data_IF_734528500609
#
_entry.id   IF_734528500609
#
_cell.length_a   1.000
_cell.length_b   1.000
_cell.length_c   1.000
_cell.angle_alpha   90.00
_cell.angle_beta   90.00
_cell.angle_gamma   90.00
#
_symmetry.space_group_name_H-M   'P 1'
#
loop_
_entity.id
_entity.type
_entity.pdbx_description
1 polymer ?
#
# COMPACT_ATOMS: atom_id res chain seq x y z
N UNK A 1 -22.13 -6.72 -2.63
CA UNK A 1 -22.86 -6.21 -1.36
C UNK A 1 -23.35 -4.59 -1.32
N UNK A 2 -22.09 -3.64 -1.41
CA UNK A 2 -22.32 -2.32 -1.65
C UNK A 2 -23.34 -2.06 -3.12
N UNK A 3 -23.13 -2.41 -3.80
CA UNK A 3 -24.20 -1.80 -4.76
C UNK A 3 -25.80 -2.42 -4.31
N UNK A 4 -26.21 -3.21 -3.79
CA UNK A 4 -27.65 -3.66 -3.36
C UNK A 4 -27.73 -2.66 -2.48
N UNK A 5 -27.40 -2.65 -1.16
CA UNK A 5 -27.70 -2.21 -0.50
C UNK A 5 -28.06 -0.45 -0.64
N UNK A 6 -27.08 0.33 -1.29
CA UNK A 6 -27.12 1.35 -2.03
C UNK A 6 -28.53 1.58 -3.29
N UNK A 7 -28.59 0.58 -4.12
CA UNK A 7 -30.21 0.43 -4.57
C UNK A 7 -31.18 -0.08 -3.82
N UNK A 8 -30.94 0.04 -2.48
CA UNK A 8 -32.34 0.11 -1.49
C UNK A 8 -32.90 1.39 -0.83
N UNK A 9 -31.57 1.87 -0.20
CA UNK A 9 -31.56 3.33 0.12
C UNK A 9 -32.04 4.18 -1.25
N UNK A 10 -31.33 4.69 -1.96
CA UNK A 10 -31.82 5.37 -3.38
C UNK A 10 -32.95 4.97 -3.84
N UNK A 11 -33.83 4.09 -3.60
CA UNK A 11 -35.27 3.65 -3.81
C UNK A 11 -36.29 3.94 -2.74
N UNK A 12 -35.90 4.12 -1.57
CA UNK A 12 -36.48 4.63 -0.26
C UNK A 12 -36.46 6.28 -0.89
N UNK A 13 -35.51 7.01 -1.30
CA UNK A 13 -35.39 8.24 -1.45
C UNK A 13 -36.54 8.77 -2.53
N UNK A 14 -37.28 8.01 -3.03
CA UNK A 14 -37.88 7.94 -4.20
C UNK A 14 -39.46 9.06 -4.05
N UNK A 15 -39.22 9.22 -3.05
CA UNK A 15 -40.51 10.21 -2.62
C UNK A 15 -40.65 11.69 -2.85
N UNK A 16 -39.06 11.84 -3.44
CA UNK A 16 -38.56 13.56 -3.50
C UNK A 16 -37.52 13.49 -4.67
N UNK A 17 -38.16 14.24 -5.96
CA UNK A 17 -36.87 13.75 -6.56
C UNK A 17 -36.00 15.53 -6.49
N UNK A 18 -34.83 15.21 -6.32
CA UNK A 18 -33.91 15.87 -6.57
C UNK A 18 -32.62 15.76 -7.94
N UNK A 19 -32.70 17.41 -8.03
CA UNK A 19 -31.60 17.59 -9.02
C UNK A 19 -30.49 18.25 -9.09
N UNK A 20 -29.17 17.82 -9.84
CA UNK A 20 -28.10 18.35 -9.61
C UNK A 20 -27.38 19.31 -10.32
N UNK A 21 -27.30 20.99 -10.38
CA UNK A 21 -26.95 21.74 -10.90
C UNK A 21 -25.34 22.08 -10.57
N UNK A 22 -25.02 23.08 -11.27
CA UNK A 22 -23.07 23.29 -11.00
C UNK A 22 -23.72 24.36 -10.05
N UNK A 23 -24.57 25.30 -9.89
CA UNK A 23 -24.60 25.84 -8.84
C UNK A 23 -25.13 25.34 -7.13
N UNK A 24 -25.92 24.00 -7.49
CA UNK A 24 -26.70 23.61 -6.17
C UNK A 24 -27.41 22.13 -6.19
N UNK A 25 -28.04 22.29 -4.95
CA UNK A 25 -29.02 20.63 -5.33
C UNK A 25 -30.48 21.35 -5.46
N UNK A 26 -31.55 21.01 -6.81
CA UNK A 26 -32.57 21.36 -6.12
C UNK A 26 -33.69 20.77 -5.52
N UNK A 27 -35.05 20.81 -5.71
CA UNK A 27 -36.23 19.90 -5.78
C UNK A 27 -37.14 20.56 -6.15
N UNK A 28 -37.89 20.57 -7.53
CA UNK A 28 -37.96 21.32 -8.77
C UNK A 28 -38.01 22.83 -8.39
N UNK A 29 -38.27 23.32 -8.65
CA UNK A 29 -37.72 25.11 -9.48
C UNK A 29 -36.93 25.58 -7.55
N UNK A 30 -36.59 24.99 -6.82
CA UNK A 30 -36.29 25.44 -5.78
C UNK A 30 -34.75 25.09 -5.20
N UNK A 31 -33.77 25.65 -4.98
CA UNK A 31 -32.83 25.06 -4.76
C UNK A 31 -32.59 24.82 -2.99
N UNK A 32 -32.07 23.70 -2.82
CA UNK A 32 -32.41 23.00 -1.44
C UNK A 32 -30.83 23.27 -0.79
N UNK A 33 -29.83 23.13 -1.21
CA UNK A 33 -28.34 22.96 -0.83
C UNK A 33 -27.48 23.94 -1.64
N UNK A 34 -26.53 24.44 -1.63
CA UNK A 34 -25.66 25.40 -2.27
C UNK A 34 -24.48 24.72 -2.63
N UNK A 35 -24.63 23.71 -2.68
CA UNK A 35 -23.25 22.47 -2.50
C UNK A 35 -23.35 21.56 -3.60
N UNK A 36 -22.11 21.77 -4.40
CA UNK A 36 -21.72 20.91 -5.56
C UNK A 36 -20.73 19.83 -5.07
N UNK A 37 -21.51 18.54 -5.20
CA UNK A 37 -20.50 17.09 -5.29
C UNK A 37 -19.27 16.91 -6.40
N UNK A 38 -18.26 17.15 -6.42
CA UNK A 38 -17.03 17.18 -7.53
C UNK A 38 -16.47 15.57 -7.20
N UNK A 39 -15.90 15.58 -5.99
CA UNK A 39 -15.63 13.63 -6.44
C UNK A 39 -15.88 13.52 -5.35
N UNK A 40 -16.13 11.59 -5.19
CA UNK A 40 -16.35 11.08 -4.31
C UNK A 40 -15.70 9.70 -4.11
N UNK A 41 -14.79 9.40 -3.18
CA UNK A 41 -13.56 8.14 -2.97
C UNK A 41 -14.58 7.76 -1.79
N UNK A 42 -14.73 6.58 -1.68
CA UNK A 42 -14.98 5.21 -1.25
C UNK A 42 -14.30 4.31 -0.75
N UNK A 43 -14.07 4.36 0.41
CA UNK A 43 -13.09 3.28 1.55
C UNK A 43 -13.92 2.66 2.25
N UNK A 44 -13.42 0.81 1.71
CA UNK A 44 -13.90 0.40 2.38
C UNK A 44 -13.20 -0.77 4.15
N UNK A 45 -13.24 -0.16 4.84
CA UNK A 45 -12.29 -0.61 5.88
C UNK A 45 -13.32 -1.60 7.06
N UNK A 46 -12.14 -1.68 8.09
CA UNK A 46 -12.86 -3.03 9.01
C UNK A 46 -13.74 -2.82 9.62
N UNK A 47 -13.85 -0.84 9.94
CA UNK A 47 -14.80 -0.50 10.97
C UNK A 47 -16.07 0.02 9.68
N UNK A 48 -16.38 -0.13 8.62
CA UNK A 48 -17.23 0.01 7.72
C UNK A 48 -16.76 0.87 6.83
N UNK A 49 -18.17 1.02 5.79
CA UNK A 49 -17.75 2.45 4.08
C UNK A 49 -17.72 3.40 5.19
N UNK A 50 -16.61 4.08 4.72
CA UNK A 50 -16.37 5.32 4.66
C UNK A 50 -15.43 6.40 3.03
N UNK A 51 -16.36 7.15 3.34
CA UNK A 51 -16.69 8.64 2.45
C UNK A 51 -15.82 9.48 2.24
N UNK A 52 -14.93 10.05 1.41
CA UNK A 52 -14.06 11.11 1.14
C UNK A 52 -14.96 11.56 0.19
N UNK A 53 -15.41 13.20 0.34
CA UNK A 53 -16.18 14.00 -0.19
C UNK A 53 -15.81 15.22 -0.55
N UNK A 54 -15.20 15.82 -2.05
CA UNK A 54 -14.88 17.00 -2.69
C UNK A 54 -15.91 17.76 -2.76
N UNK A 55 -16.54 18.91 -2.01
CA UNK A 55 -17.68 19.82 -2.01
C UNK A 55 -16.95 20.82 -2.38
N UNK A 56 -18.27 21.29 -3.16
CA UNK A 56 -17.80 23.26 -3.11
C UNK A 56 -19.25 24.09 -3.25
N UNK A 57 -19.27 24.57 -1.98
CA UNK A 57 -19.89 25.88 -1.64
C UNK A 57 -20.14 26.88 -2.36
N UNK A 58 -21.34 26.91 -3.14
CA UNK A 58 -21.55 28.66 -3.89
C UNK A 58 -21.64 29.95 -2.99
N UNK A 59 -22.51 29.44 -1.52
CA UNK A 59 -22.52 30.21 -0.67
C UNK A 59 -22.42 29.84 0.89
N UNK A 60 -21.80 29.80 1.67
CA UNK A 60 -20.15 31.01 1.02
C UNK A 60 -19.47 30.32 -0.08
N UNK A 61 -19.08 30.97 -0.44
CA UNK A 61 -17.71 30.13 -1.35
C UNK A 61 -16.66 29.56 -0.98
N UNK A 62 -16.54 28.41 -0.81
CA UNK A 62 -15.82 27.47 -0.04
C UNK A 62 -15.50 26.26 -0.67
N UNK A 63 -14.36 25.56 -1.04
CA UNK A 63 -13.63 24.08 -1.41
C UNK A 63 -13.47 23.72 -0.12
N UNK A 64 -14.69 22.66 0.17
CA UNK A 64 -14.72 21.75 1.30
C UNK A 64 -14.31 19.97 0.95
N UNK A 65 -13.40 19.03 1.68
CA UNK A 65 -13.08 18.16 1.51
C UNK A 65 -13.29 17.53 2.86
N UNK A 66 -14.62 16.77 3.32
CA UNK A 66 -15.10 15.52 4.56
C UNK A 66 -15.10 14.21 3.87
N UNK A 67 -14.61 13.76 5.38
CA UNK A 67 -14.37 12.01 5.32
C UNK A 67 -15.10 11.48 6.19
N UNK A 68 -15.20 10.70 6.53
CA UNK A 68 -16.12 9.37 7.42
C UNK A 68 -17.55 8.89 7.11
N UNK A 69 -18.46 8.55 7.79
CA UNK A 69 -19.13 7.71 6.99
C UNK A 69 -20.33 8.56 6.37
N UNK A 70 -21.42 8.48 5.99
CA UNK A 70 -22.56 9.74 5.56
C UNK A 70 -22.92 10.99 6.40
N UNK A 71 -23.33 10.44 7.77
CA UNK A 71 -23.39 11.56 8.49
C UNK A 71 -22.49 12.15 9.33
N UNK A 72 -21.31 11.42 9.25
CA UNK A 72 -19.99 12.49 9.51
C UNK A 72 -20.00 13.49 8.41
N UNK A 73 -19.89 12.87 7.44
CA UNK A 73 -19.81 13.98 6.07
C UNK A 73 -20.87 14.84 5.95
N UNK A 74 -22.65 14.88 6.40
CA UNK A 74 -23.32 15.62 6.70
C UNK A 74 -22.80 16.66 7.73
N UNK A 75 -22.49 16.26 8.97
CA UNK A 75 -22.09 17.37 9.93
C UNK A 75 -20.77 18.07 9.77
N UNK A 76 -20.01 16.81 8.84
CA UNK A 76 -18.89 18.31 8.69
C UNK A 76 -19.55 19.41 7.20
N UNK A 77 -20.07 19.26 6.35
CA UNK A 77 -20.37 20.15 5.82
C UNK A 77 -21.97 21.39 6.31
N UNK A 78 -22.65 20.67 7.24
CA UNK A 78 -23.09 21.19 8.23
C UNK A 78 -22.70 22.52 9.34
N UNK A 79 -21.27 21.92 9.36
CA UNK A 79 -20.74 23.23 10.20
C UNK A 79 -20.06 24.17 9.16
N UNK A 80 -20.19 24.33 8.44
CA UNK A 80 -19.32 24.87 7.22
C UNK A 80 -19.64 25.89 6.61
N UNK A 81 -21.63 25.01 6.53
CA UNK A 81 -22.58 25.58 6.00
C UNK A 81 -23.93 25.91 6.53
N UNK A 82 -23.54 26.80 7.58
CA UNK A 82 -24.55 26.70 8.84
C UNK A 82 -25.63 26.84 8.60
N UNK A 83 -26.57 27.62 7.17
CA UNK A 83 -27.88 28.03 6.82
C UNK A 83 -28.63 26.52 6.30
N UNK A 84 -27.65 25.22 6.19
CA UNK A 84 -28.32 24.12 5.90
C UNK A 84 -28.76 22.90 7.20
N UNK A 85 -29.11 23.47 8.11
CA UNK A 85 -29.84 22.58 9.29
C UNK A 85 -30.77 22.12 8.93
N UNK A 86 -31.08 21.16 8.14
CA UNK A 86 -32.63 20.13 8.03
C UNK A 86 -32.43 19.15 7.69
N UNK A 87 -33.00 17.88 7.91
CA UNK A 87 -33.31 17.02 6.90
C UNK A 87 -33.68 17.26 5.82
N UNK A 88 -33.98 17.80 5.30
CA UNK A 88 -34.17 18.20 3.80
C UNK A 88 -32.55 18.08 2.96
N UNK A 89 -31.68 18.89 3.64
CA UNK A 89 -30.48 18.95 3.00
C UNK A 89 -29.49 17.66 3.28
N UNK A 90 -29.67 17.36 4.28
CA UNK A 90 -29.20 15.89 4.35
C UNK A 90 -29.28 14.77 3.04
N UNK A 91 -30.90 14.68 2.92
CA UNK A 91 -31.15 14.16 1.87
C UNK A 91 -30.70 14.28 0.45
N UNK A 92 -30.19 15.60 -0.05
CA UNK A 92 -30.21 16.55 -0.86
C UNK A 92 -28.45 15.86 -1.09
N UNK A 93 -27.65 16.15 0.07
CA UNK A 93 -26.33 15.56 -0.05
C UNK A 93 -26.39 13.97 -0.44
N UNK A 94 -26.84 13.47 0.55
CA UNK A 94 -27.07 12.14 -0.03
C UNK A 94 -27.13 11.56 -1.37
N UNK A 95 -28.23 12.43 -2.03
CA UNK A 95 -28.84 12.15 -3.45
C UNK A 95 -27.85 12.66 -4.33
N UNK A 96 -26.93 13.69 -4.18
CA UNK A 96 -25.73 14.39 -5.06
C UNK A 96 -24.19 13.43 -4.47
N UNK A 97 -24.17 12.82 -3.51
CA UNK A 97 -22.95 11.81 -3.28
C UNK A 97 -23.38 10.94 -4.22
N UNK A 98 -24.80 9.69 -4.13
CA UNK A 98 -24.83 8.83 -5.22
C UNK A 98 -24.96 9.21 -6.57
N UNK A 99 -25.98 9.94 -6.72
CA UNK A 99 -25.87 10.34 -8.40
C UNK A 99 -24.39 10.71 -8.95
N UNK A 100 -23.57 10.93 -8.05
CA UNK A 100 -22.06 11.06 -8.51
C UNK A 100 -21.29 9.77 -8.73
N UNK A 101 -21.43 8.90 -7.81
CA UNK A 101 -21.31 7.69 -7.55
C UNK A 101 -21.93 6.75 -8.95
N UNK A 102 -23.34 7.19 -9.04
CA UNK A 102 -23.48 6.31 -10.24
C UNK A 102 -23.40 6.64 -11.40
N UNK A 103 -22.50 8.21 -11.79
CA UNK A 103 -22.25 8.50 -12.82
C UNK A 103 -20.60 8.43 -13.60
N UNK A 104 -20.01 8.67 -12.17
CA UNK A 104 -18.48 7.89 -12.51
C UNK A 104 -17.49 6.96 -11.80
N UNK A 105 -18.89 5.91 -11.33
CA UNK A 105 -17.85 4.46 -10.54
C UNK A 105 -17.99 4.95 -9.22
N UNK A 106 -17.57 3.99 -8.29
CA UNK A 106 -16.81 3.87 -6.85
C UNK A 106 -15.26 4.55 -7.22
N UNK A 107 -14.67 5.82 -7.19
CA UNK A 107 -13.21 5.63 -7.27
C UNK A 107 -12.72 5.01 -5.23
N UNK A 108 -12.76 3.67 -5.19
CA UNK A 108 -11.16 3.37 -4.31
C UNK A 108 -10.33 4.29 -4.45
N UNK A 109 -9.79 5.37 -3.85
CA UNK A 109 -8.58 5.58 -3.27
C UNK A 109 -7.75 4.15 -3.03
N UNK A 110 -6.78 4.08 -3.68
CA UNK A 110 -5.79 3.02 -3.39
C UNK A 110 -5.59 3.17 -1.83
N UNK A 111 -6.13 2.06 -1.00
CA UNK A 111 -6.10 1.86 0.50
C UNK A 111 -4.34 1.34 0.22
N UNK A 112 -3.51 2.29 0.33
CA UNK A 112 -2.17 2.08 0.71
C UNK A 112 -1.84 1.52 1.95
N UNK A 113 -1.77 0.26 1.91
CA UNK A 113 -1.63 -0.85 3.04
C UNK A 113 -0.37 -0.99 3.97
N UNK A 114 -0.22 -1.11 5.20
CA UNK A 114 0.68 -0.82 6.11
C UNK A 114 2.32 -1.68 5.24
N UNK A 115 2.22 -2.36 4.08
CA UNK A 115 2.79 -3.53 3.56
C UNK A 115 3.29 -2.11 1.76
N UNK A 116 2.30 -1.36 1.77
CA UNK A 116 2.79 -0.78 0.40
C UNK A 116 3.78 0.34 0.77
N UNK A 117 3.52 0.78 2.23
CA UNK A 117 4.55 2.25 2.44
C UNK A 117 5.40 1.43 2.62
N UNK A 118 5.49 0.36 3.57
CA UNK A 118 7.01 -0.48 3.90
C UNK A 118 7.97 -0.74 2.59
N UNK A 119 7.05 -1.03 1.45
CA UNK A 119 7.61 -1.41 0.23
C UNK A 119 8.15 -0.08 -0.93
N UNK A 120 7.45 0.46 -0.34
CA UNK A 120 8.03 2.25 -0.75
C UNK A 120 8.88 2.32 -0.27
N UNK A 121 9.18 2.86 1.19
CA UNK A 121 10.42 3.02 1.70
C UNK A 121 11.76 1.93 1.55
N UNK A 122 11.49 0.92 1.10
CA UNK A 122 12.46 -0.17 1.00
C UNK A 122 12.97 0.18 -0.32
N UNK A 123 12.20 0.88 -1.62
CA UNK A 123 12.62 1.28 -2.79
C UNK A 123 13.37 2.42 -2.82
N UNK A 124 12.41 3.38 -1.59
CA UNK A 124 13.67 4.94 -1.56
C UNK A 124 15.16 4.52 -1.32
N UNK A 125 15.44 3.36 0.00
CA UNK A 125 16.41 3.59 0.45
C UNK A 125 17.56 2.42 -1.01
N UNK A 126 17.03 1.52 -1.72
CA UNK A 126 17.56 0.83 -2.87
C UNK A 126 17.63 2.06 -3.72
N UNK A 127 17.00 2.93 -4.06
CA UNK A 127 17.41 3.87 -4.98
C UNK A 127 18.74 4.46 -4.61
N UNK A 128 18.32 5.17 -3.40
CA UNK A 128 19.91 5.90 -2.68
C UNK A 128 20.80 5.55 -2.36
N UNK A 129 21.14 3.66 -2.16
CA UNK A 129 22.04 3.20 -2.43
C UNK A 129 22.30 3.09 -3.77
N UNK A 130 21.90 2.73 -4.98
CA UNK A 130 22.31 3.05 -6.21
C UNK A 130 23.13 3.99 -6.86
N UNK A 131 22.38 5.19 -6.08
CA UNK A 131 22.70 6.49 -6.68
C UNK A 131 24.23 7.03 -5.81
N UNK A 132 24.44 6.51 -5.05
CA UNK A 132 25.28 6.46 -3.39
C UNK A 132 26.58 5.47 -4.73
N UNK A 133 26.01 4.51 -4.64
CA UNK A 133 27.58 3.50 -5.60
C UNK A 133 27.75 4.10 -7.09
N UNK A 134 26.94 4.38 -7.67
CA UNK A 134 27.23 5.18 -9.06
C UNK A 134 27.80 5.92 -8.75
N UNK A 135 27.80 7.03 -7.95
CA UNK A 135 28.67 8.28 -8.18
C UNK A 135 30.60 7.68 -7.23
N UNK A 136 30.44 6.40 -6.33
CA UNK A 136 31.75 5.93 -5.96
C UNK A 136 33.03 5.61 -6.87
N UNK A 137 31.76 4.50 -8.24
CA UNK A 137 32.45 4.00 -9.05
C UNK A 137 32.27 5.12 -10.45
N UNK A 138 34.08 5.68 -10.45
CA UNK A 138 34.09 6.88 -11.45
C UNK A 138 34.31 5.88 -13.29
N UNK A 139 33.39 5.10 -13.61
CA UNK A 139 33.86 4.64 -14.64
C UNK A 139 32.36 3.95 -15.38
N UNK A 140 31.99 4.13 -16.78
CA UNK A 140 31.16 3.96 -17.54
C UNK A 140 29.90 2.98 -17.39
N UNK A 141 29.82 2.23 -16.53
CA UNK A 141 28.41 1.13 -16.15
C UNK A 141 27.65 1.53 -16.24
N UNK A 142 26.68 2.10 -17.17
CA UNK A 142 25.26 2.64 -17.32
C UNK A 142 24.75 1.42 -16.99
N UNK A 143 23.97 0.86 -15.83
CA UNK A 143 23.13 -0.11 -15.64
C UNK A 143 22.16 -0.40 -14.40
N UNK A 144 21.17 -0.75 -14.29
CA UNK A 144 20.07 -0.69 -13.05
C UNK A 144 21.16 -1.79 -11.81
N UNK A 145 21.50 -1.81 -11.39
CA UNK A 145 21.71 -3.18 -9.84
C UNK A 145 20.14 -3.80 -9.92
N UNK A 146 20.22 -4.76 -10.16
CA UNK A 146 19.26 -6.09 -9.48
C UNK A 146 19.47 -5.72 -8.09
N UNK A 147 18.00 -5.44 -7.27
CA UNK A 147 18.06 -5.25 -6.06
C UNK A 147 18.81 -6.43 -4.75
N UNK A 148 18.87 -7.41 -5.53
CA UNK A 148 19.91 -8.35 -5.02
C UNK A 148 21.23 -7.89 -4.60
N UNK A 149 21.98 -7.18 -5.73
CA UNK A 149 22.89 -6.39 -6.05
C UNK A 149 23.17 -5.79 -5.19
N UNK A 150 21.86 -4.46 -5.03
CA UNK A 150 22.27 -3.51 -3.95
C UNK A 150 22.39 -3.98 -3.09
N UNK A 151 22.04 -4.76 -2.18
CA UNK A 151 21.72 -5.53 -0.97
C UNK A 151 23.11 -6.12 -0.56
N UNK A 152 23.89 -6.66 -1.46
CA UNK A 152 25.11 -6.82 -1.52
C UNK A 152 26.13 -5.51 -1.30
N UNK A 153 25.72 -4.81 -2.04
CA UNK A 153 26.63 -3.03 -1.93
C UNK A 153 26.55 -2.36 -0.76
N UNK A 154 24.98 -2.40 0.04
CA UNK A 154 24.86 -1.83 1.12
C UNK A 154 25.68 -2.69 2.25
N UNK A 155 25.53 -4.09 2.43
CA UNK A 155 26.63 -4.35 3.19
C UNK A 155 27.87 -3.94 3.40
N UNK A 156 28.38 -4.34 2.24
CA UNK A 156 30.03 -4.45 2.13
C UNK A 156 30.40 -2.93 1.80
N UNK A 157 29.51 -2.02 1.52
CA UNK A 157 30.12 -0.24 1.02
C UNK A 157 29.84 0.57 2.47
N UNK A 158 30.77 0.73 3.48
CA UNK A 158 30.11 1.72 4.78
C UNK A 158 29.42 3.24 4.08
N UNK A 159 30.00 3.59 2.63
CA UNK A 159 29.33 4.81 2.27
C UNK A 159 28.23 4.56 2.19
N UNK A 160 27.75 3.87 1.17
CA UNK A 160 26.39 3.33 0.81
C UNK A 160 25.50 3.24 1.98
N UNK A 161 26.11 2.22 2.97
CA UNK A 161 25.56 2.40 4.18
C UNK A 161 25.03 3.12 4.93
N UNK A 162 25.70 4.56 5.17
CA UNK A 162 25.70 5.87 5.52
C UNK A 162 24.41 6.47 4.80
N UNK A 163 24.67 6.05 3.70
CA UNK A 163 23.46 7.43 3.09
C UNK A 163 22.19 6.87 2.77
N UNK A 164 22.16 5.30 3.27
CA UNK A 164 21.18 4.52 3.59
C UNK A 164 20.25 4.96 4.54
N UNK A 165 21.26 4.51 6.02
CA UNK A 165 21.06 5.50 7.43
C UNK A 165 20.21 7.16 7.38
N UNK A 166 20.65 7.91 6.38
CA UNK A 166 20.05 8.74 6.02
C UNK A 166 18.24 8.79 5.95
N UNK A 167 17.77 8.04 4.85
CA UNK A 167 16.41 7.73 4.80
C UNK A 167 16.04 6.84 5.60
N UNK A 168 16.59 6.29 6.69
CA UNK A 168 16.18 4.85 7.44
C UNK A 168 16.75 4.92 8.60
N UNK A 169 16.67 5.56 9.75
CA UNK A 169 18.08 5.32 10.75
C UNK A 169 17.69 3.92 11.34
N UNK A 170 19.25 3.45 11.54
CA UNK A 170 18.94 1.90 12.05
C UNK A 170 19.28 1.16 11.04
N UNK A 171 19.15 1.82 9.61
CA UNK A 171 18.72 0.38 8.49
C UNK A 171 20.05 -0.30 8.86
N UNK A 172 19.87 -1.54 7.78
CA UNK A 172 21.03 -2.29 7.51
C UNK A 172 20.63 -3.52 6.69
N UNK A 173 21.73 -4.02 6.01
CA UNK A 173 21.44 -5.56 5.16
C UNK A 173 22.15 -6.36 6.56
N UNK A 174 21.03 -7.67 6.64
CA UNK A 174 21.89 -8.73 7.60
C UNK A 174 22.92 -9.70 7.09
N UNK A 175 23.76 -10.78 7.98
CA UNK A 175 24.45 -12.05 6.90
C UNK A 175 22.86 -12.42 6.16
N UNK A 176 22.27 -12.95 6.30
CA UNK A 176 21.40 -13.70 5.72
C UNK A 176 20.88 -12.26 4.37
N UNK A 177 21.32 -11.53 3.82
CA UNK A 177 21.26 -10.67 3.35
C UNK A 177 19.47 -10.14 3.30
N UNK A 178 19.30 -9.66 4.53
CA UNK A 178 18.07 -9.11 4.77
C UNK A 178 17.92 -7.20 4.93
N UNK A 179 17.26 -6.84 4.40
CA UNK A 179 17.15 -5.07 4.44
C UNK A 179 16.13 -5.39 5.85
N UNK A 180 16.57 -5.10 6.88
CA UNK A 180 15.71 -4.98 8.45
C UNK A 180 15.79 -3.01 8.78
N UNK A 181 14.92 -2.74 9.02
CA UNK A 181 14.93 -1.15 9.60
C UNK A 181 14.08 -1.53 10.68
N UNK A 182 14.56 -0.97 11.75
CA UNK A 182 13.84 -0.47 13.47
C UNK A 182 12.49 0.00 13.30
N UNK A 183 11.73 -0.65 14.03
CA UNK A 183 10.17 -0.81 14.35
C UNK A 183 10.12 1.14 14.73
N UNK A 184 11.40 1.46 15.77
CA UNK A 184 10.94 2.76 16.19
C UNK A 184 11.07 3.72 14.66
N UNK A 185 12.15 3.30 13.58
CA UNK A 185 12.39 4.47 12.34
C UNK A 185 10.91 3.84 11.94
N UNK A 186 10.50 3.12 11.73
CA UNK A 186 8.65 2.52 10.58
C UNK A 186 8.04 3.31 11.17
N UNK A 187 7.70 3.47 12.84
CA UNK A 187 6.81 4.27 13.13
C UNK A 187 6.88 5.89 12.92
N UNK A 188 8.22 6.58 13.16
CA UNK A 188 8.34 7.58 12.60
C UNK A 188 8.28 7.95 11.66
N UNK A 189 8.67 7.05 10.43
CA UNK A 189 7.84 7.27 8.99
C UNK A 189 6.63 7.22 8.86
N UNK A 190 5.49 7.29 9.86
CA UNK A 190 4.18 6.41 9.71
C UNK A 190 3.38 5.72 8.93
N UNK A 191 4.43 4.21 9.10
CA UNK A 191 4.04 2.91 8.84
C UNK A 191 3.13 2.56 10.28
N UNK A 192 2.20 2.12 10.12
CA UNK A 192 1.60 1.41 10.76
C UNK A 192 2.28 0.28 11.23
N UNK A 193 2.75 -0.19 12.18
CA UNK A 193 3.71 -1.39 12.65
C UNK A 193 3.01 -2.38 13.10
N UNK A 194 1.49 -2.00 13.88
CA UNK A 194 0.96 -3.23 14.42
C UNK A 194 0.18 -3.96 13.27
N UNK A 195 0.25 -3.46 11.98
CA UNK A 195 -0.75 -4.44 11.00
C UNK A 195 0.62 -5.22 10.33
N UNK A 196 1.72 -4.45 9.88
CA UNK A 196 3.22 -4.93 9.69
C UNK A 196 3.45 -6.25 10.62
N UNK A 197 3.03 -6.47 11.77
CA UNK A 197 3.89 -6.91 12.98
C UNK A 197 2.44 -8.08 12.84
N UNK A 198 1.10 -8.09 13.38
CA UNK A 198 0.38 -9.00 12.89
C UNK A 198 0.26 -9.97 11.75
N UNK A 199 1.09 -9.54 10.57
CA UNK A 199 1.38 -10.62 9.17
C UNK A 199 2.20 -10.72 8.97
N UNK A 200 3.45 -10.42 10.14
CA UNK A 200 5.17 -10.88 10.47
C UNK A 200 5.38 -12.73 11.18
N UNK A 201 6.38 -12.85 10.44
CA UNK A 201 6.57 -14.08 11.23
C UNK A 201 7.98 -14.18 11.94
N UNK A 202 8.28 -14.36 13.00
CA UNK A 202 9.50 -14.31 13.77
C UNK A 202 10.69 -15.32 12.83
N UNK A 203 12.00 -14.56 12.85
CA UNK A 203 12.85 -14.96 12.30
C UNK A 203 13.33 -16.13 12.56
N UNK A 204 13.43 -16.61 14.10
CA UNK A 204 13.37 -18.00 15.24
C UNK A 204 12.31 -19.16 14.31
N UNK A 205 11.12 -18.44 14.06
CA UNK A 205 10.10 -19.00 13.92
C UNK A 205 10.33 -19.94 12.70
N UNK A 206 11.07 -18.70 11.51
CA UNK A 206 11.24 -19.24 10.40
C UNK A 206 11.92 -20.11 9.96
N UNK A 207 12.92 -20.15 10.71
CA UNK A 207 14.14 -21.20 10.83
C UNK A 207 13.66 -22.33 11.29
N UNK A 208 13.05 -22.56 12.27
CA UNK A 208 12.25 -24.08 12.68
C UNK A 208 11.08 -24.41 11.59
N UNK A 209 10.28 -23.55 11.17
CA UNK A 209 9.01 -24.25 10.09
C UNK A 209 9.60 -24.56 9.16
N UNK A 210 10.83 -24.21 8.50
CA UNK A 210 11.23 -24.62 7.06
C UNK A 210 12.10 -25.62 7.14
N UNK A 211 12.48 -26.04 8.38
CA UNK A 211 13.00 -27.65 8.46
C UNK A 211 11.82 -28.62 8.95
N UNK A 212 10.61 -27.86 8.58
CA UNK A 212 9.71 -29.53 8.74
C UNK A 212 9.17 -30.07 7.90
N UNK A 213 8.71 -30.93 7.66
CA UNK A 213 8.39 -31.96 6.66
C UNK A 213 6.76 -31.91 5.92
N UNK A 214 6.20 -30.83 6.82
CA UNK A 214 4.76 -30.07 6.57
C UNK A 214 5.43 -28.84 5.19
N UNK A 215 6.27 -28.45 5.65
CA UNK A 215 6.88 -27.23 4.88
C UNK A 215 7.02 -27.43 3.33
N UNK A 216 7.75 -29.00 3.66
CA UNK A 216 8.14 -29.43 2.47
C UNK A 216 7.31 -30.11 1.69
N UNK A 217 6.76 -30.21 2.16
CA UNK A 217 5.14 -30.86 1.66
C UNK A 217 4.48 -29.63 1.01
N UNK A 218 4.75 -28.32 1.23
CA UNK A 218 4.02 -27.00 0.68
C UNK A 218 4.31 -26.68 -0.32
N UNK A 219 5.86 -26.87 -0.28
CA UNK A 219 6.90 -26.82 -1.52
C UNK A 219 6.48 -27.21 -2.52
N UNK A 220 6.73 -28.51 -2.35
CA UNK A 220 6.69 -30.23 -3.18
C UNK A 220 5.00 -29.71 -4.00
N UNK A 221 4.33 -29.34 -3.13
CA UNK A 221 2.71 -28.93 -3.87
C UNK A 221 2.61 -27.53 -4.94
N UNK A 222 3.99 -26.61 -4.86
CA UNK A 222 4.21 -26.07 -5.21
C UNK A 222 4.72 -25.91 -6.40
N UNK A 223 5.18 -27.36 -6.82
CA UNK A 223 6.26 -27.80 -7.67
C UNK A 223 7.45 -27.43 -7.93
N UNK A 224 7.68 -27.04 -6.43
CA UNK A 224 9.42 -26.96 -6.14
C UNK A 224 9.84 -28.47 -5.75
N UNK A 225 10.12 -28.80 -6.22
CA UNK A 225 11.17 -30.27 -6.06
C UNK A 225 12.69 -29.54 -5.38
N UNK A 226 12.68 -29.59 -4.22
CA UNK A 226 14.11 -29.13 -3.73
C UNK A 226 14.89 -30.62 -2.88
N UNK A 227 15.88 -31.13 -4.24
CA UNK A 227 16.10 -32.34 -4.10
C UNK A 227 17.26 -32.37 -2.60
N UNK A 228 17.38 -31.15 -1.81
CA UNK A 228 18.22 -31.61 -0.28
C UNK A 228 17.74 -31.83 0.61
N UNK A 229 18.76 -32.04 1.82
CA UNK A 229 18.13 -32.39 2.72
C UNK A 229 17.64 -31.23 3.50
N UNK A 230 16.59 -31.62 4.19
CA UNK A 230 15.44 -30.32 4.97
C UNK A 230 17.00 -29.23 5.77
N UNK A 231 17.77 -30.13 6.26
CA UNK A 231 19.27 -29.60 7.29
C UNK A 231 19.92 -28.22 6.52
N UNK A 232 19.95 -28.62 5.21
CA UNK A 232 20.31 -27.60 4.25
C UNK A 232 19.94 -26.89 3.65
N UNK A 233 18.53 -26.46 3.61
CA UNK A 233 17.71 -25.52 3.30
C UNK A 233 18.28 -23.82 3.99
N UNK A 234 18.64 -23.10 3.19
CA UNK A 234 18.81 -21.72 3.93
C UNK A 234 17.86 -20.72 3.40
N UNK A 235 17.51 -19.73 4.03
CA UNK A 235 16.45 -18.42 3.66
C UNK A 235 16.79 -17.85 2.25
N UNK A 236 18.55 -18.09 1.80
CA UNK A 236 18.47 -17.55 0.54
C UNK A 236 18.05 -18.50 -0.51
N UNK A 237 18.10 -19.81 -0.29
CA UNK A 237 18.20 -21.04 -1.43
C UNK A 237 16.48 -20.65 -1.89
N UNK A 238 15.85 -20.69 -0.42
CA UNK A 238 14.18 -21.07 -1.16
C UNK A 238 13.55 -19.39 -1.19
N UNK A 239 14.52 -18.61 -1.10
CA UNK A 239 14.11 -17.25 -1.99
C UNK A 239 14.16 -16.98 -3.35
N UNK A 240 15.09 -18.01 -3.54
CA UNK A 240 15.63 -17.87 -5.37
C UNK A 240 14.96 -19.33 -5.89
N UNK A 241 14.31 -20.13 -4.88
CA UNK A 241 13.84 -21.29 -5.71
C UNK A 241 12.27 -20.19 -5.79
N UNK A 242 11.26 -19.85 -4.93
CA UNK A 242 10.20 -19.24 -4.61
C UNK A 242 9.98 -18.14 -5.75
N UNK A 243 11.40 -17.44 -5.80
CA UNK A 243 10.89 -16.21 -6.58
C UNK A 243 10.66 -16.58 -8.65
N UNK A 244 10.97 -17.66 -8.62
CA UNK A 244 10.13 -18.35 -9.92
C UNK A 244 8.61 -18.53 -10.18
N UNK A 245 8.42 -18.55 -8.83
CA UNK A 245 7.00 -18.82 -8.63
C UNK A 245 6.38 -17.64 -8.99
N UNK A 246 4.80 -17.29 -9.50
CA UNK A 246 4.35 -15.84 -9.60
C UNK A 246 3.58 -16.20 -8.16
N UNK A 247 2.76 -15.10 -8.24
CA UNK A 247 2.09 -14.60 -6.59
C UNK A 247 0.83 -15.88 -6.78
N UNK A 248 0.29 -15.39 -7.88
CA UNK A 248 -1.15 -15.90 -8.37
C UNK A 248 -0.57 -17.38 -7.57
N UNK A 249 0.60 -17.99 -8.45
CA UNK A 249 1.02 -20.15 -8.32
C UNK A 249 0.68 -20.01 -6.62
N UNK A 250 0.79 -18.86 -5.49
CA UNK A 250 0.91 -19.14 -4.58
C UNK A 250 -0.26 -19.01 -3.63
N UNK A 251 -1.03 -18.19 -4.08
CA UNK A 251 -2.51 -18.45 -3.94
C UNK A 251 -3.02 -19.73 -2.68
N UNK A 252 -3.23 -20.90 -3.44
CA UNK A 252 -3.53 -22.36 -2.60
C UNK A 252 -3.46 -22.16 -1.03
N UNK A 253 -1.83 -21.25 -0.99
CA UNK A 253 -1.12 -21.71 0.50
C UNK A 253 -1.24 -20.14 1.14
N UNK A 254 -0.59 -19.26 0.50
CA UNK A 254 -0.96 -17.88 1.27
C UNK A 254 -1.98 -17.44 1.49
N UNK A 255 -3.58 -18.11 0.78
CA UNK A 255 -4.59 -17.34 1.55
C UNK A 255 -4.98 -18.26 3.39
N UNK A 256 -3.76 -19.34 3.64
CA UNK A 256 -3.85 -19.62 4.44
C UNK A 256 -3.36 -18.69 5.92
N UNK A 257 -3.32 -18.68 7.54
CA UNK A 257 -2.73 -18.30 8.50
C UNK A 257 -1.92 -18.71 9.20
N UNK A 258 -1.68 -20.02 8.76
CA UNK A 258 -0.64 -21.17 9.16
C UNK A 258 0.43 -20.68 9.42
N UNK A 259 1.64 -21.12 9.88
CA UNK A 259 2.92 -20.61 10.25
C UNK A 259 3.65 -20.86 8.94
N UNK A 260 3.14 -21.74 8.16
CA UNK A 260 3.82 -22.14 6.83
C UNK A 260 3.58 -21.30 5.54
N UNK A 261 2.19 -20.80 5.43
CA UNK A 261 1.56 -19.71 4.44
C UNK A 261 2.56 -18.50 5.31
N UNK A 262 2.35 -17.74 6.39
CA UNK A 262 3.62 -17.10 6.71
C UNK A 262 5.18 -17.03 6.67
N UNK A 263 5.37 -18.21 6.79
CA UNK A 263 7.05 -18.71 6.06
C UNK A 263 7.00 -18.19 4.46
N UNK A 264 6.22 -18.52 3.70
CA UNK A 264 6.58 -18.51 2.32
C UNK A 264 5.97 -17.29 1.92
N UNK A 265 5.29 -16.80 2.57
CA UNK A 265 4.63 -15.09 2.48
C UNK A 265 6.30 -14.26 2.79
N UNK A 266 6.90 -14.52 3.74
CA UNK A 266 8.01 -13.85 4.12
C UNK A 266 9.28 -14.32 3.45
N UNK A 267 9.61 -15.59 2.96
CA UNK A 267 10.05 -15.99 1.34
C UNK A 267 9.74 -14.92 0.68
N UNK A 268 8.94 -14.67 0.24
CA UNK A 268 8.32 -14.07 -1.25
C UNK A 268 8.58 -12.10 -1.01
N UNK A 269 8.78 -12.09 0.09
CA UNK A 269 8.98 -10.77 0.82
C UNK A 269 7.28 -9.76 0.50
N UNK A 270 6.12 -10.55 0.75
CA UNK A 270 4.92 -10.68 0.97
C UNK A 270 4.41 -10.38 2.49
N UNK A 271 5.39 -10.78 3.46
CA UNK A 271 5.10 -10.42 5.05
C UNK A 271 6.35 -9.65 5.98
N UNK A 272 6.68 -9.01 6.29
CA UNK A 272 7.68 -8.74 6.96
C UNK A 272 8.41 -10.32 7.75
N UNK A 273 9.64 -9.91 8.25
CA UNK A 273 10.59 -10.99 9.00
C UNK A 273 10.84 -9.88 10.30
N UNK A 274 10.38 -10.73 11.40
CA UNK A 274 10.56 -9.86 12.40
C UNK A 274 11.83 -10.35 13.22
N UNK A 275 12.95 -9.60 13.62
CA UNK A 275 14.52 -10.32 14.24
C UNK A 275 14.55 -8.38 15.04
N UNK A 276 15.65 -9.69 15.77
CA UNK A 276 16.46 -8.31 16.73
C UNK A 276 17.82 -7.78 15.80
N UNK A 277 18.09 -7.00 15.33
CA UNK A 277 19.00 -6.55 14.81
C UNK A 277 20.31 -5.59 15.37
N UNK A 278 21.71 -6.10 15.25
CA UNK A 278 22.56 -5.01 15.66
C UNK A 278 22.91 -3.81 14.39
N UNK A 279 22.23 -2.76 15.21
CA UNK A 279 22.32 -1.23 14.45
C UNK A 279 23.87 -1.15 13.78
N UNK A 280 24.09 -0.32 12.87
CA UNK A 280 25.24 0.72 12.59
C UNK A 280 25.91 1.23 14.17
N UNK A 281 25.37 2.07 15.15
CA UNK A 281 25.08 2.22 16.33
C UNK A 281 25.35 1.67 17.34
N UNK A 282 25.38 0.29 17.36
CA UNK A 282 25.73 -0.72 18.07
C UNK A 282 24.62 -1.26 19.08
N UNK A 283 23.13 -0.63 18.69
CA UNK A 283 22.00 -0.85 19.55
C UNK A 283 21.26 -2.51 18.83
N UNK A 284 20.80 -2.87 19.80
CA UNK A 284 19.93 -3.92 19.74
C UNK A 284 18.59 -3.96 19.27
N UNK A 285 17.50 -2.86 18.65
CA UNK A 285 16.06 -3.09 18.78
C UNK A 285 15.87 -3.91 17.71
N UNK A 286 14.38 -4.13 17.86
CA UNK A 286 13.01 -4.96 17.13
C UNK A 286 13.30 -4.30 15.76
N UNK A 287 13.37 -5.03 14.64
CA UNK A 287 13.08 -4.46 12.76
C UNK A 287 12.19 -5.38 12.65
N UNK A 288 11.53 -4.91 11.50
CA UNK A 288 11.03 -5.48 10.60
C UNK A 288 11.83 -6.00 8.97
N UNK A 289 12.16 -6.68 8.75
CA UNK A 289 13.35 -6.93 7.26
C UNK A 289 12.25 -7.92 6.60
N UNK A 290 12.86 -7.57 4.99
CA UNK A 290 12.45 -7.57 3.90
C UNK A 290 13.69 -8.37 3.22
N UNK A 291 13.24 -9.69 2.15
CA UNK A 291 14.25 -9.95 0.83
C UNK A 291 14.30 -8.64 0.14
N UNK A 292 15.26 -8.81 -0.60
CA UNK A 292 15.14 -7.99 -1.78
C UNK A 292 14.05 -7.97 -2.78
N UNK A 293 13.19 -7.04 -3.00
CA UNK A 293 12.15 -7.39 -3.86
C UNK A 293 12.66 -7.78 -5.36
N UNK A 294 11.65 -8.99 -5.66
CA UNK A 294 12.05 -9.64 -7.05
C UNK A 294 11.64 -8.49 -8.10
N UNK A 295 11.73 -8.72 -9.18
CA UNK A 295 11.50 -7.32 -10.31
C UNK A 295 10.37 -8.33 -11.15
N UNK A 296 9.42 -8.82 -10.73
CA UNK A 296 8.04 -8.59 -10.63
C UNK A 296 7.03 -7.92 -10.05
N UNK A 297 7.40 -6.73 -10.70
CA UNK A 297 6.24 -5.35 -10.61
C UNK A 297 7.11 -4.25 -10.74
N UNK A 298 6.79 -4.22 -12.22
CA UNK A 298 6.69 -2.78 -12.36
C UNK A 298 7.09 -2.84 -14.45
N UNK A 299 5.75 -3.91 -14.53
CA UNK A 299 5.26 -3.90 -15.86
C UNK A 299 3.86 -2.85 -15.77
N UNK A 300 3.69 -1.66 -16.52
CA UNK A 300 2.31 -0.75 -16.55
C UNK A 300 2.55 0.66 -15.57
N UNK A 301 3.61 1.41 -16.25
CA UNK A 301 3.45 2.47 -16.28
C UNK A 301 3.86 3.25 -17.80
N UNK A 302 3.17 3.20 -18.52
CA UNK A 302 3.79 3.61 -19.96
C UNK A 302 4.32 5.00 -19.67
N UNK A 303 5.61 5.21 -20.50
CA UNK A 303 6.19 6.58 -20.89
C UNK A 303 6.17 6.49 -21.97
N UNK A 304 5.39 6.93 -22.45
CA UNK A 304 5.11 7.45 -23.85
C UNK A 304 5.85 8.51 -24.09
N UNK A 305 7.23 8.37 -24.61
CA UNK A 305 7.74 9.68 -24.79
C UNK A 305 7.09 10.72 -25.83
N UNK A 306 7.32 12.10 -25.93
CA UNK A 306 6.48 13.18 -26.35
C UNK A 306 7.36 12.72 -27.74
N UNK A 307 7.32 12.11 -29.03
CA UNK A 307 7.90 12.18 -29.94
C UNK A 307 7.69 13.65 -31.05
N UNK A 308 8.66 14.77 -30.57
CA UNK A 308 8.49 15.69 -31.35
C UNK A 308 8.78 15.74 -32.58
N UNK A 309 7.62 16.18 -33.16
CA UNK A 309 7.21 16.15 -34.45
C UNK A 309 8.44 17.42 -35.34
N UNK A 310 9.61 17.14 -35.46
CA UNK A 310 10.33 18.30 -36.35
C UNK A 310 10.03 17.32 -37.78
N UNK A 311 8.89 17.97 -38.24
CA UNK A 311 9.28 18.02 -39.99
C UNK A 311 7.98 18.81 -40.49
N UNK A 312 7.38 19.91 -40.39
CA UNK A 312 6.66 20.76 -41.59
C UNK A 312 6.41 21.99 -41.93
N UNK A 313 7.37 22.89 -42.11
CA UNK A 313 7.08 23.73 -43.10
C UNK A 313 8.51 24.55 -43.24
#
# INVERSE_FOLDING_TARGET
>A
MVSEFLKEVSKRSSAQSFEVEDDGIYRGDKMVMPVVVEDVQVIDDVDGIRYIVRLRSTVPSIELTCEGDLDEVYECVKRQVPVLNSHIARNALMHAIYTWLDKHGARQTEQTTAMDKFLKLINEILAVAQLTYSRLKKSTQETPFKPEELYDRIAENPLVLEAIQKVAYGARVTTDKLLCIPIETLRNKGINVEELEAMSISYQELIEVIKTQEFKTALELLGLDLQENQAELTIQKLTNALSKLSTKDLEPIINNQDNIAKAIKALKSLAPIKQRIRTPQGRTPWALCLKPPTTETTEDTENTQPQGDINAK
#
